data_IF_144423973737
#
_entry.id   IF_144423973737
#
_cell.length_a   1.000
_cell.length_b   1.000
_cell.length_c   1.000
_cell.angle_alpha   90.00
_cell.angle_beta   90.00
_cell.angle_gamma   90.00
#
_symmetry.space_group_name_H-M   'P 1'
#
loop_
_entity.id
_entity.type
_entity.pdbx_description
1 polymer ?
#
# COMPACT_ATOMS: atom_id res chain seq x y z
N UNK A 1 -22.72 -21.32 -35.31
CA UNK A 1 -23.45 -19.95 -35.50
C UNK A 1 -22.39 -19.28 -34.89
N UNK A 2 -21.44 -18.35 -35.54
CA UNK A 2 -20.94 -17.21 -34.56
C UNK A 2 -21.62 -15.99 -34.26
N UNK A 3 -21.21 -15.91 -32.89
CA UNK A 3 -21.33 -14.50 -32.46
C UNK A 3 -20.25 -13.70 -31.76
N UNK A 4 -19.30 -13.20 -32.54
CA UNK A 4 -17.79 -12.52 -32.11
C UNK A 4 -18.35 -11.24 -31.61
N UNK A 5 -18.39 -11.49 -29.80
CA UNK A 5 -18.76 -9.96 -29.02
C UNK A 5 -17.50 -9.12 -29.06
N UNK A 6 -17.40 -8.20 -29.39
CA UNK A 6 -16.38 -7.27 -29.14
C UNK A 6 -16.48 -6.67 -28.53
N UNK A 7 -15.04 -6.75 -27.73
CA UNK A 7 -14.63 -5.20 -26.79
C UNK A 7 -14.47 -4.43 -26.87
N UNK A 8 -14.27 -3.35 -26.62
CA UNK A 8 -14.45 -1.75 -26.74
C UNK A 8 -13.41 -1.35 -26.82
N UNK A 9 -12.65 -1.29 -27.84
CA UNK A 9 -10.96 -0.53 -28.62
C UNK A 9 -11.03 1.15 -27.78
N UNK A 10 -10.95 1.50 -26.41
CA UNK A 10 -11.22 2.86 -25.99
C UNK A 10 -10.08 2.65 -24.80
N UNK A 11 -8.70 2.01 -24.88
CA UNK A 11 -7.60 2.13 -24.11
C UNK A 11 -6.46 2.39 -25.16
N UNK A 12 -6.43 2.86 -26.37
CA UNK A 12 -5.44 2.61 -27.35
C UNK A 12 -5.24 4.27 -27.32
N UNK A 13 -5.92 5.48 -26.95
CA UNK A 13 -5.83 7.06 -27.28
C UNK A 13 -5.33 7.60 -26.20
N UNK A 14 -5.02 7.16 -25.15
CA UNK A 14 -4.03 7.95 -24.17
C UNK A 14 -2.68 8.23 -23.96
N UNK A 15 -2.03 6.83 -24.66
CA UNK A 15 -0.71 6.96 -24.75
C UNK A 15 0.18 8.11 -26.14
N UNK A 16 -0.57 8.75 -27.06
CA UNK A 16 0.41 9.23 -27.89
C UNK A 16 -0.09 10.86 -27.62
N UNK A 17 -0.27 11.43 -26.34
CA UNK A 17 0.11 12.84 -26.10
C UNK A 17 1.63 13.43 -26.55
N UNK A 18 2.31 13.93 -27.90
CA UNK A 18 3.23 14.29 -27.76
C UNK A 18 3.17 15.38 -26.84
N UNK A 19 4.77 15.84 -26.49
CA UNK A 19 4.67 16.78 -25.49
C UNK A 19 4.70 18.58 -26.65
N UNK A 20 4.14 19.59 -26.01
CA UNK A 20 4.25 20.64 -27.10
C UNK A 20 5.61 20.94 -27.16
N UNK A 21 5.73 21.39 -28.57
CA UNK A 21 7.02 21.91 -29.12
C UNK A 21 7.67 23.76 -28.51
N UNK A 22 8.72 23.37 -27.53
CA UNK A 22 9.26 24.83 -27.15
C UNK A 22 9.42 25.79 -28.48
N UNK A 23 9.00 26.71 -28.60
CA UNK A 23 9.29 27.86 -29.74
C UNK A 23 10.57 28.10 -29.83
N UNK A 24 11.11 28.09 -31.66
CA UNK A 24 12.46 27.72 -31.60
C UNK A 24 12.69 29.64 -31.71
N UNK A 25 13.14 30.43 -31.12
CA UNK A 25 13.53 31.92 -30.94
C UNK A 25 14.49 32.29 -32.22
N UNK A 26 13.89 32.85 -33.34
CA UNK A 26 14.70 33.66 -34.56
C UNK A 26 16.30 33.26 -34.15
N UNK A 27 17.14 33.11 -35.04
CA UNK A 27 18.49 33.73 -34.95
C UNK A 27 18.69 35.05 -34.98
N UNK A 28 19.32 35.64 -34.11
CA UNK A 28 20.22 37.25 -34.04
C UNK A 28 21.35 37.00 -34.65
N UNK A 29 21.66 37.76 -35.97
CA UNK A 29 23.05 38.07 -36.08
C UNK A 29 24.03 38.94 -35.46
N UNK A 30 25.11 38.24 -35.17
CA UNK A 30 26.39 38.83 -34.21
C UNK A 30 26.62 40.08 -34.99
N UNK A 31 26.44 40.95 -34.62
CA UNK A 31 27.15 42.64 -34.40
C UNK A 31 28.40 42.73 -33.65
N UNK A 32 29.33 42.70 -34.41
CA UNK A 32 30.55 43.00 -33.87
C UNK A 32 30.75 44.32 -33.38
N UNK A 33 30.29 44.75 -32.22
CA UNK A 33 30.34 45.97 -31.43
C UNK A 33 31.92 46.28 -30.94
N UNK A 34 32.82 47.02 -31.93
CA UNK A 34 34.01 47.52 -31.47
C UNK A 34 34.14 48.56 -30.67
N UNK A 35 34.24 48.28 -29.10
CA UNK A 35 34.26 49.29 -28.23
C UNK A 35 35.59 49.46 -28.32
N UNK A 36 36.39 51.15 -29.33
CA UNK A 36 37.19 52.12 -28.58
C UNK A 36 37.52 52.31 -27.59
N UNK A 37 38.86 52.26 -26.97
CA UNK A 37 39.21 52.26 -25.46
C UNK A 37 39.31 53.59 -25.87
N UNK A 38 38.97 54.51 -25.19
CA UNK A 38 39.76 55.89 -25.11
C UNK A 38 39.74 56.08 -23.76
N UNK A 39 41.36 55.45 -23.61
CA UNK A 39 42.51 56.03 -22.39
C UNK A 39 42.28 57.35 -21.84
N UNK A 40 41.23 58.03 -21.21
CA UNK A 40 41.40 59.24 -20.54
C UNK A 40 42.01 59.30 -18.83
N UNK A 41 43.05 59.49 -19.03
CA UNK A 41 43.60 60.03 -17.87
C UNK A 41 43.35 61.13 -17.36
N UNK A 42 42.89 60.60 -16.49
CA UNK A 42 42.10 61.65 -15.17
C UNK A 42 42.88 61.42 -13.82
N UNK A 43 42.98 63.09 -12.93
CA UNK A 43 44.27 62.82 -11.65
C UNK A 43 43.18 61.91 -10.34
N UNK A 44 44.07 60.94 -10.16
CA UNK A 44 44.09 60.13 -8.90
C UNK A 44 43.47 60.76 -7.56
N UNK A 45 41.96 60.81 -7.23
CA UNK A 45 41.45 60.60 -6.14
C UNK A 45 41.46 59.75 -4.99
N UNK A 46 42.47 60.01 -3.90
CA UNK A 46 42.11 58.67 -2.98
C UNK A 46 41.15 58.81 -2.32
N UNK A 47 39.76 58.68 -2.68
CA UNK A 47 38.94 58.64 -2.03
C UNK A 47 38.94 56.52 -1.27
N UNK A 48 39.24 56.61 -0.31
CA UNK A 48 39.06 55.24 0.45
C UNK A 48 36.99 55.19 0.94
N UNK A 49 36.97 54.01 -0.28
CA UNK A 49 35.68 54.07 -0.02
C UNK A 49 35.56 52.38 0.28
N UNK A 50 35.23 52.68 2.00
CA UNK A 50 34.92 51.52 2.75
C UNK A 50 33.57 51.01 2.23
N UNK A 51 33.87 49.85 1.44
CA UNK A 51 33.36 48.91 0.87
C UNK A 51 32.77 48.36 2.32
N UNK A 52 31.18 47.80 2.05
CA UNK A 52 30.60 47.06 3.68
C UNK A 52 31.23 46.20 3.56
N UNK A 53 31.71 45.57 4.60
CA UNK A 53 32.52 44.17 4.75
C UNK A 53 30.85 43.18 4.86
N UNK A 54 30.44 42.76 3.58
CA UNK A 54 29.12 41.48 3.65
C UNK A 54 29.60 40.56 5.03
N UNK A 55 28.73 39.92 5.07
CA UNK A 55 29.13 38.75 6.32
C UNK A 55 29.81 37.73 6.54
N UNK A 56 30.62 37.65 7.46
CA UNK A 56 31.41 36.60 7.48
C UNK A 56 31.42 34.94 6.60
N UNK A 57 32.46 34.62 6.17
CA UNK A 57 31.93 33.28 6.24
C UNK A 57 31.11 32.57 6.77
N UNK A 58 31.26 32.23 8.36
CA UNK A 58 30.57 31.53 9.29
C UNK A 58 28.96 32.15 9.11
N UNK A 59 28.63 33.15 8.74
CA UNK A 59 27.44 34.00 9.07
C UNK A 59 26.62 33.42 7.97
N UNK A 60 27.80 33.40 6.64
CA UNK A 60 26.67 32.77 5.05
C UNK A 60 26.89 31.29 5.29
N UNK A 61 27.31 30.85 6.09
CA UNK A 61 27.51 28.97 6.03
C UNK A 61 25.81 28.88 7.60
N UNK A 62 25.53 29.57 8.21
CA UNK A 62 24.97 29.12 8.93
C UNK A 62 23.30 29.85 8.23
N UNK A 63 23.50 31.05 7.87
CA UNK A 63 22.26 31.10 6.87
C UNK A 63 21.85 30.15 6.15
N UNK A 64 22.97 29.98 5.01
CA UNK A 64 22.36 28.45 3.95
C UNK A 64 22.03 26.84 4.72
N UNK A 65 23.05 26.92 5.98
CA UNK A 65 22.11 25.88 6.76
C UNK A 65 20.81 25.68 7.39
N UNK A 66 20.30 27.41 8.03
CA UNK A 66 19.03 27.18 8.29
C UNK A 66 18.02 27.40 7.29
N UNK A 67 18.25 28.13 6.01
CA UNK A 67 17.07 27.87 5.19
C UNK A 67 17.27 26.20 4.39
N UNK A 68 18.42 25.65 4.34
CA UNK A 68 18.28 24.40 3.78
C UNK A 68 17.11 23.37 4.89
N UNK A 69 17.95 23.59 6.07
CA UNK A 69 16.92 23.11 7.41
C UNK A 69 15.20 23.24 7.15
N UNK A 70 15.00 24.73 7.02
CA UNK A 70 13.79 25.05 6.97
C UNK A 70 13.15 24.63 5.93
N UNK A 71 13.75 24.53 4.18
CA UNK A 71 13.11 23.96 3.17
C UNK A 71 13.31 22.78 3.30
N UNK A 72 13.84 21.98 4.13
CA UNK A 72 13.85 20.38 4.12
C UNK A 72 12.73 19.52 5.11
N UNK A 73 12.87 20.78 6.29
CA UNK A 73 11.20 20.60 7.27
C UNK A 73 9.99 20.87 6.32
N UNK A 74 9.81 21.63 5.73
CA UNK A 74 8.65 22.03 4.75
C UNK A 74 8.53 20.68 3.77
N UNK A 75 9.25 20.36 3.17
CA UNK A 75 9.13 19.43 2.06
C UNK A 75 9.26 18.34 2.90
N UNK A 76 9.58 17.65 3.84
CA UNK A 76 8.98 16.75 4.61
C UNK A 76 7.91 16.86 5.17
N UNK A 77 7.54 17.87 5.44
CA UNK A 77 6.03 18.23 5.68
C UNK A 77 4.55 18.04 4.82
N UNK A 78 5.32 18.48 3.75
CA UNK A 78 4.81 18.70 2.30
C UNK A 78 4.34 16.61 2.01
N UNK A 79 5.39 16.12 2.38
CA UNK A 79 5.76 14.49 1.53
C UNK A 79 4.91 13.18 2.68
N UNK A 80 4.83 13.71 4.20
CA UNK A 80 3.73 13.39 5.09
C UNK A 80 2.44 13.74 4.79
N UNK A 81 2.15 15.07 4.49
CA UNK A 81 0.83 15.37 4.17
C UNK A 81 0.33 14.70 3.10
N UNK A 82 0.94 14.74 2.04
CA UNK A 82 0.58 14.21 0.48
C UNK A 82 0.43 12.53 0.98
N UNK A 83 1.23 11.61 1.93
CA UNK A 83 1.06 10.22 1.74
C UNK A 83 -0.23 10.24 2.72
N UNK A 84 -0.59 10.94 3.94
CA UNK A 84 -1.87 10.85 4.53
C UNK A 84 -3.07 11.48 3.66
N UNK A 85 -2.89 11.83 2.87
CA UNK A 85 -3.89 12.03 1.48
C UNK A 85 -4.48 11.31 0.75
N UNK A 86 -3.70 10.45 0.55
CA UNK A 86 -2.95 9.38 -0.75
C UNK A 86 -4.14 8.39 0.13
N UNK A 87 -3.72 8.10 1.38
CA UNK A 87 -4.35 6.85 2.36
C UNK A 87 -5.54 7.57 2.20
N UNK A 88 -6.26 8.57 2.52
CA UNK A 88 -7.56 8.60 2.82
C UNK A 88 -8.38 8.10 1.95
N UNK A 89 -7.93 8.94 0.66
CA UNK A 89 -8.58 9.01 -0.59
C UNK A 89 -8.67 7.26 -1.39
N UNK A 90 -7.36 6.49 -0.42
CA UNK A 90 -7.47 5.04 -1.02
C UNK A 90 -8.58 4.34 -0.18
N UNK A 91 -8.65 4.58 1.40
CA UNK A 91 -9.83 4.14 2.29
C UNK A 91 -11.03 4.48 1.77
N UNK A 92 -11.60 5.86 1.21
CA UNK A 92 -12.44 6.56 0.65
C UNK A 92 -12.51 5.55 -0.35
N UNK A 93 -12.22 5.45 -1.44
CA UNK A 93 -12.16 4.46 -2.55
C UNK A 93 -12.92 2.84 -2.90
N UNK A 94 -11.82 2.76 -1.15
CA UNK A 94 -12.16 1.10 -0.87
C UNK A 94 -13.69 0.93 -0.16
N UNK A 95 -14.13 2.12 0.78
CA UNK A 95 -15.37 1.77 1.06
C UNK A 95 -16.38 1.95 0.17
N UNK A 96 -16.22 3.07 -0.70
CA UNK A 96 -17.21 3.00 -2.33
C UNK A 96 -17.60 1.88 -2.93
N UNK A 97 -16.11 1.31 -2.85
CA UNK A 97 -16.15 -0.08 -3.51
C UNK A 97 -16.89 -1.36 -3.09
N UNK A 98 -17.23 -0.89 -1.71
CA UNK A 98 -18.56 -2.39 -0.99
C UNK A 98 -17.34 -2.91 -1.02
N UNK A 99 -16.15 -2.88 -0.83
CA UNK A 99 -15.24 -4.64 -0.59
C UNK A 99 -15.49 -5.07 1.22
N UNK A 100 -15.77 -6.31 1.33
CA UNK A 100 -16.38 -7.15 2.66
C UNK A 100 -17.41 -6.74 3.23
N UNK A 101 -18.54 -6.05 2.08
CA UNK A 101 -20.22 -5.34 3.12
C UNK A 101 -20.89 -6.81 3.16
N UNK A 102 -20.24 -8.11 2.27
CA UNK A 102 -21.14 -9.04 2.88
C UNK A 102 -21.29 -9.59 3.89
N UNK A 103 -21.85 -10.47 4.32
CA UNK A 103 -21.78 -11.63 5.39
C UNK A 103 -20.87 -12.63 5.15
N UNK A 104 -20.68 -13.52 5.85
CA UNK A 104 -20.09 -14.94 5.06
C UNK A 104 -20.31 -15.97 6.81
N UNK A 105 -20.72 -17.03 6.00
CA UNK A 105 -21.20 -18.21 7.08
C UNK A 105 -19.79 -19.42 6.83
N UNK A 106 -19.10 -19.76 7.22
CA UNK A 106 -17.44 -20.92 6.83
C UNK A 106 -17.69 -21.69 8.22
N UNK A 107 -17.03 -22.95 8.28
CA UNK A 107 -16.77 -23.31 9.25
C UNK A 107 -14.75 -23.19 9.82
N UNK A 108 -14.91 -23.12 11.04
CA UNK A 108 -13.52 -22.94 11.35
C UNK A 108 -12.98 -24.67 11.54
N UNK A 109 -11.62 -24.63 11.64
CA UNK A 109 -10.61 -25.84 11.90
C UNK A 109 -10.85 -26.96 12.71
N UNK A 110 -11.87 -26.38 13.63
CA UNK A 110 -12.35 -26.97 14.80
C UNK A 110 -13.83 -27.55 14.50
N UNK A 111 -14.53 -27.18 13.21
CA UNK A 111 -15.69 -27.38 12.89
C UNK A 111 -17.01 -26.31 13.60
N UNK A 112 -16.37 -25.79 14.28
CA UNK A 112 -17.41 -24.76 14.28
C UNK A 112 -17.84 -23.52 13.67
N UNK A 113 -19.03 -23.55 13.58
CA UNK A 113 -19.63 -22.03 12.20
C UNK A 113 -19.66 -21.47 13.31
N UNK A 114 -18.60 -19.96 12.06
CA UNK A 114 -18.50 -18.79 12.10
C UNK A 114 -18.73 -17.91 11.18
N UNK A 115 -19.19 -16.92 11.79
CA UNK A 115 -20.14 -15.78 10.81
C UNK A 115 -18.90 -14.48 11.18
N UNK A 116 -19.16 -13.08 10.06
CA UNK A 116 -18.35 -11.88 10.10
C UNK A 116 -18.97 -11.49 11.39
N UNK A 117 -19.95 -11.59 12.16
CA UNK A 117 -20.41 -11.06 13.44
C UNK A 117 -19.93 -11.22 14.70
N UNK A 118 -18.82 -13.11 14.79
CA UNK A 118 -18.00 -13.28 15.63
C UNK A 118 -17.03 -12.44 15.90
N UNK A 119 -16.74 -11.61 14.83
CA UNK A 119 -15.33 -10.88 14.73
C UNK A 119 -15.39 -9.44 15.02
N UNK A 120 -16.61 -8.83 15.53
CA UNK A 120 -16.59 -7.98 15.87
C UNK A 120 -16.35 -7.36 17.18
N UNK A 121 -15.81 -6.31 17.12
CA UNK A 121 -14.84 -5.56 18.75
C UNK A 121 -13.07 -6.06 18.88
N UNK A 122 -12.92 -6.48 17.46
CA UNK A 122 -11.66 -6.70 17.55
C UNK A 122 -10.81 -6.46 15.93
N UNK A 123 -9.81 -6.15 16.03
CA UNK A 123 -9.20 -6.08 14.73
C UNK A 123 -9.14 -7.72 14.10
N UNK A 124 -9.18 -7.43 12.80
CA UNK A 124 -8.76 -9.04 11.67
C UNK A 124 -7.76 -8.41 11.05
N UNK A 125 -6.98 -9.55 10.53
CA UNK A 125 -6.02 -9.60 9.84
C UNK A 125 -6.09 -10.86 8.97
N UNK A 126 -7.10 -10.83 7.63
CA UNK A 126 -7.15 -11.72 7.01
C UNK A 126 -6.68 -11.91 5.76
N UNK A 127 -5.81 -13.51 5.45
CA UNK A 127 -5.21 -13.60 3.78
C UNK A 127 -6.23 -14.99 3.55
N UNK A 128 -6.30 -15.36 2.12
CA UNK A 128 -6.99 -16.04 1.25
C UNK A 128 -5.60 -16.49 0.70
N UNK A 129 -6.03 -18.25 0.67
CA UNK A 129 -5.18 -18.59 0.06
C UNK A 129 -5.11 -20.38 -0.40
N UNK A 130 -4.54 -21.65 -0.29
CA UNK A 130 -5.12 -22.84 0.21
C UNK A 130 -3.74 -23.24 0.81
N UNK A 131 -3.96 -25.02 0.87
CA UNK A 131 -2.87 -25.32 1.96
C UNK A 131 -2.11 -26.34 1.22
N UNK A 132 -2.22 -26.49 -0.08
CA UNK A 132 -1.29 -27.22 -1.08
C UNK A 132 -0.47 -26.14 -1.83
N UNK A 133 -0.50 -25.15 -1.45
CA UNK A 133 0.32 -23.90 -2.23
C UNK A 133 1.61 -24.25 -1.81
N UNK A 134 2.52 -24.55 -2.75
CA UNK A 134 3.91 -24.79 -2.11
C UNK A 134 4.89 -23.85 -1.50
N UNK A 135 4.55 -22.84 -2.00
CA UNK A 135 5.54 -21.21 -1.13
C UNK A 135 5.16 -20.19 -1.05
N UNK A 136 4.27 -19.60 -1.97
CA UNK A 136 3.43 -18.20 -1.43
C UNK A 136 2.35 -18.07 -0.56
N UNK A 137 1.34 -19.19 -0.04
CA UNK A 137 0.91 -19.04 1.15
C UNK A 137 2.19 -19.45 1.69
N UNK A 138 2.40 -20.19 2.55
CA UNK A 138 3.08 -20.12 3.52
C UNK A 138 3.86 -18.56 3.98
N UNK A 139 4.67 -18.13 2.71
CA UNK A 139 5.50 -17.01 3.22
C UNK A 139 4.69 -15.41 3.17
N UNK A 140 3.18 -16.08 2.71
CA UNK A 140 2.60 -14.58 3.11
C UNK A 140 1.86 -14.71 4.60
N UNK A 141 1.47 -15.60 5.47
CA UNK A 141 0.68 -16.31 6.34
C UNK A 141 2.39 -16.17 7.50
N UNK A 142 3.28 -16.59 7.46
CA UNK A 142 4.61 -15.78 7.82
C UNK A 142 4.37 -14.77 8.29
N UNK A 143 4.55 -13.91 7.33
CA UNK A 143 4.62 -12.39 7.01
C UNK A 143 3.46 -12.05 8.19
N UNK A 144 1.88 -12.41 7.84
CA UNK A 144 1.09 -12.03 8.36
C UNK A 144 0.83 -12.48 10.04
N UNK A 145 1.81 -13.61 10.47
CA UNK A 145 1.89 -14.05 11.84
C UNK A 145 3.20 -13.17 12.63
N UNK A 146 4.28 -12.87 11.59
CA UNK A 146 4.82 -11.82 12.23
C UNK A 146 4.57 -10.38 12.59
N UNK A 147 3.59 -10.02 11.55
CA UNK A 147 2.84 -8.62 12.34
C UNK A 147 2.55 -8.64 13.19
N UNK A 148 1.09 -10.14 13.50
CA UNK A 148 0.39 -10.33 14.54
C UNK A 148 1.18 -10.51 15.89
N UNK A 149 2.88 -11.01 16.07
CA UNK A 149 3.34 -11.27 17.33
C UNK A 149 4.16 -9.70 17.66
N UNK A 150 4.78 -9.02 16.30
CA UNK A 150 5.04 -7.66 16.62
C UNK A 150 3.71 -6.70 17.52
N UNK A 151 2.57 -6.99 17.10
CA UNK A 151 1.37 -5.85 17.42
C UNK A 151 1.33 -6.66 18.93
N UNK A 152 1.45 -7.36 18.87
CA UNK A 152 1.37 -8.16 20.47
C UNK A 152 2.02 -8.21 21.65
N UNK A 153 3.59 -7.59 21.08
CA UNK A 153 4.96 -7.65 22.05
C UNK A 153 4.24 -5.99 22.40
N UNK A 154 3.34 -4.94 21.71
CA UNK A 154 3.53 -3.74 22.52
C UNK A 154 2.25 -3.70 23.26
N UNK A 155 2.43 -3.15 24.43
CA UNK A 155 1.42 -3.09 25.95
C UNK A 155 0.55 -1.68 25.06
N UNK A 156 -0.72 -1.87 25.49
CA UNK A 156 -1.50 -1.27 25.41
C UNK A 156 -2.11 -1.40 23.97
N UNK A 157 -1.45 -2.22 22.96
CA UNK A 157 -2.78 -2.63 21.53
C UNK A 157 -3.56 -3.68 21.62
N UNK A 158 -4.47 -3.38 21.17
CA UNK A 158 -6.22 -4.44 21.14
C UNK A 158 -5.30 -5.58 20.46
N UNK A 159 -6.22 -6.46 20.74
CA UNK A 159 -5.44 -7.67 20.14
C UNK A 159 -5.91 -8.16 18.58
N UNK A 160 -5.43 -8.62 17.33
CA UNK A 160 -5.43 -8.90 16.27
C UNK A 160 -5.61 -9.79 16.00
N UNK A 161 -6.82 -10.22 15.54
CA UNK A 161 -7.30 -11.95 15.15
C UNK A 161 -6.37 -12.33 13.57
N UNK A 162 -5.78 -13.08 13.69
CA UNK A 162 -5.35 -13.65 12.64
C UNK A 162 -6.09 -14.86 11.69
N UNK A 163 -6.53 -14.60 10.31
CA UNK A 163 -7.46 -15.02 9.50
C UNK A 163 -7.12 -15.66 8.54
N UNK A 164 -6.78 -17.11 8.17
CA UNK A 164 -7.22 -17.44 6.80
C UNK A 164 -8.11 -18.36 6.25
N UNK A 165 -8.41 -18.03 5.11
CA UNK A 165 -9.66 -18.46 4.58
C UNK A 165 -9.47 -18.86 3.10
N UNK A 166 -9.56 -20.50 3.06
CA UNK A 166 -9.66 -20.79 2.01
C UNK A 166 -10.03 -21.01 0.51
N UNK A 167 -9.53 -20.75 -0.36
CA UNK A 167 -9.86 -20.60 -1.32
C UNK A 167 -10.06 -22.01 -2.92
N UNK A 168 -9.66 -23.09 -2.25
CA UNK A 168 -9.81 -24.56 -2.42
C UNK A 168 -10.70 -25.22 -1.53
N UNK A 169 -11.76 -25.24 -1.19
CA UNK A 169 -12.82 -25.97 -0.20
C UNK A 169 -12.84 -27.47 -0.64
N UNK A 170 -12.30 -27.80 -1.98
CA UNK A 170 -12.34 -29.71 -2.74
C UNK A 170 -11.00 -30.24 -1.95
N UNK A 171 -10.31 -29.41 -1.57
CA UNK A 171 -8.72 -30.50 -0.79
C UNK A 171 -8.86 -29.52 0.66
N UNK A 172 -9.36 -28.54 1.05
CA UNK A 172 -9.09 -27.77 2.33
C UNK A 172 -10.32 -28.27 2.92
N UNK A 173 -10.84 -29.17 3.40
CA UNK A 173 -11.26 -29.59 4.50
C UNK A 173 -11.27 -29.23 5.97
N UNK A 174 -11.92 -29.00 7.14
CA UNK A 174 -11.68 -28.77 8.77
C UNK A 174 -10.52 -29.94 9.08
N UNK A 175 -10.39 -30.93 8.52
CA UNK A 175 -8.80 -31.58 8.79
C UNK A 175 -7.78 -31.15 8.14
N UNK A 176 -7.71 -30.76 7.02
CA UNK A 176 -6.70 -30.64 6.78
C UNK A 176 -6.22 -29.00 7.09
N UNK A 177 -7.63 -28.44 7.23
CA UNK A 177 -7.08 -26.73 7.74
C UNK A 177 -6.67 -26.62 9.32
N UNK A 178 -7.10 -27.88 10.21
CA UNK A 178 -6.60 -28.02 11.53
C UNK A 178 -5.01 -28.55 11.34
N UNK A 179 -4.81 -28.65 10.57
CA UNK A 179 -3.21 -29.90 10.41
C UNK A 179 -2.29 -28.20 10.17
N UNK A 180 -2.98 -27.86 8.73
CA UNK A 180 -2.19 -26.42 8.44
C UNK A 180 -2.01 -25.51 9.50
N UNK A 181 -2.87 -24.70 9.99
CA UNK A 181 -2.57 -23.50 10.76
C UNK A 181 -1.84 -23.52 12.22
N UNK A 182 -1.68 -24.97 12.81
CA UNK A 182 -1.41 -25.30 13.31
C UNK A 182 0.54 -25.17 13.56
N UNK A 183 1.00 -25.27 12.42
CA UNK A 183 2.55 -24.62 12.04
C UNK A 183 3.16 -23.30 12.05
N UNK A 184 1.72 -22.33 12.22
CA UNK A 184 1.74 -21.27 11.90
C UNK A 184 1.76 -20.24 13.37
N UNK A 185 0.67 -19.84 13.79
CA UNK A 185 0.30 -19.37 14.94
C UNK A 185 -0.70 -19.77 15.73
N UNK A 186 -0.33 -19.91 17.26
CA UNK A 186 -1.55 -20.79 18.11
C UNK A 186 -3.43 -19.96 17.89
N UNK A 187 -3.37 -18.34 17.87
CA UNK A 187 -4.89 -18.07 17.54
C UNK A 187 -5.08 -18.11 15.61
N UNK A 188 -3.86 -18.48 15.16
CA UNK A 188 -4.49 -18.69 13.17
C UNK A 188 -5.87 -19.27 12.90
N UNK A 189 -6.52 -18.41 12.68
CA UNK A 189 -8.08 -18.96 12.70
C UNK A 189 -8.27 -19.60 10.82
N UNK A 190 -8.23 -20.89 10.91
CA UNK A 190 -8.80 -21.41 9.19
C UNK A 190 -10.09 -21.57 9.54
N UNK A 191 -10.47 -21.21 8.02
CA UNK A 191 -11.73 -20.92 7.69
C UNK A 191 -12.02 -21.99 6.72
N UNK A 192 -13.34 -22.96 6.31
CA UNK A 192 -13.34 -23.20 4.98
C UNK A 192 -14.54 -23.41 4.53
N UNK A 193 -15.44 -23.77 3.90
CA UNK A 193 -17.10 -24.58 3.63
C UNK A 193 -17.43 -25.04 2.68
N UNK A 194 -18.64 -24.75 2.25
CA UNK A 194 -19.04 -25.39 0.78
C UNK A 194 -18.21 -24.74 -0.46
N UNK A 195 -18.13 -25.22 -1.60
CA UNK A 195 -17.68 -24.12 -2.91
C UNK A 195 -18.70 -22.90 -2.61
N UNK A 196 -19.82 -22.87 -2.64
CA UNK A 196 -20.76 -21.64 -2.83
C UNK A 196 -20.35 -20.78 -1.62
N UNK A 197 -20.25 -20.99 -0.25
CA UNK A 197 -19.80 -20.53 0.39
C UNK A 197 -18.37 -19.70 0.45
N UNK A 198 -17.47 -20.39 -0.11
CA UNK A 198 -16.09 -19.99 -0.10
C UNK A 198 -16.29 -19.01 -1.18
N UNK A 199 -17.14 -19.08 -2.65
CA UNK A 199 -16.82 -18.17 -3.67
C UNK A 199 -17.73 -16.86 -3.52
N UNK A 200 -18.49 -17.16 -2.42
CA UNK A 200 -19.21 -15.52 -1.53
C UNK A 200 -18.75 -14.64 -0.87
N UNK A 201 -18.09 -15.51 0.01
CA UNK A 201 -16.25 -14.20 0.79
C UNK A 201 -15.83 -14.00 -0.10
N UNK A 202 -15.50 -14.78 -0.98
CA UNK A 202 -14.24 -14.28 -2.14
C UNK A 202 -14.66 -13.10 -3.07
N UNK A 203 -16.17 -13.44 -3.53
CA UNK A 203 -16.43 -12.53 -4.03
C UNK A 203 -16.49 -11.11 -2.97
N UNK A 204 -17.19 -11.19 -2.17
CA UNK A 204 -17.58 -9.93 -1.05
C UNK A 204 -16.34 -9.20 -0.97
N UNK A 205 -14.55 -10.12 -0.70
CA UNK A 205 -13.95 -9.28 -0.91
C UNK A 205 -12.72 -8.99 -1.82
N UNK A 206 -13.26 -9.11 -2.73
CA UNK A 206 -12.63 -9.07 -4.41
C UNK A 206 -11.65 -9.77 -4.75
N UNK A 207 -11.94 -11.39 -4.15
CA UNK A 207 -10.25 -11.94 -4.28
C UNK A 207 -10.42 -12.87 -5.44
N UNK A 208 -9.96 -12.69 -6.46
CA UNK A 208 -10.07 -13.47 -7.85
C UNK A 208 -9.23 -15.03 -7.16
N UNK A 209 -10.04 -15.74 -7.61
CA UNK A 209 -8.92 -17.43 -7.75
C UNK A 209 -9.58 -18.05 -8.94
N UNK A 210 -8.56 -19.13 -9.29
CA UNK A 210 -8.49 -20.00 -10.22
C UNK A 210 -7.83 -21.64 -10.64
N UNK A 211 -8.38 -22.32 -10.11
CA UNK A 211 -8.30 -23.46 -10.81
C UNK A 211 -7.21 -23.64 -11.59
N UNK A 212 -6.40 -24.15 -11.51
CA UNK A 212 -5.19 -24.79 -13.15
C UNK A 212 -5.94 -25.89 -13.15
N UNK A 213 -5.38 -26.58 -14.50
CA UNK A 213 -5.63 -28.02 -14.63
C UNK A 213 -4.93 -29.10 -13.93
N UNK A 214 -5.71 -30.07 -13.88
CA UNK A 214 -5.12 -31.56 -12.54
C UNK A 214 -4.21 -32.11 -13.79
N UNK A 215 -3.34 -32.52 -12.57
CA UNK A 215 -2.55 -33.11 -13.31
C UNK A 215 -2.71 -34.81 -13.36
N UNK A 216 -1.54 -35.84 -13.92
CA UNK A 216 -1.67 -37.35 -13.61
C UNK A 216 -2.47 -37.81 -11.94
N UNK A 217 -1.88 -37.08 -11.63
CA UNK A 217 -2.10 -37.40 -10.01
C UNK A 217 -3.52 -36.79 -9.20
N UNK A 218 -4.21 -35.69 -10.21
CA UNK A 218 -5.58 -34.98 -9.92
C UNK A 218 -5.06 -33.75 -8.95
N UNK A 219 -3.77 -33.42 -8.99
CA UNK A 219 -3.15 -32.24 -8.37
C UNK A 219 -3.47 -31.08 -9.35
N UNK A 220 -3.43 -29.69 -8.57
CA UNK A 220 -3.73 -28.44 -9.35
C UNK A 220 -3.14 -27.67 -8.48
N UNK A 221 -2.66 -26.52 -9.06
CA UNK A 221 -2.89 -25.22 -8.39
C UNK A 221 -3.88 -24.48 -8.87
N UNK A 222 -3.85 -23.47 -7.36
CA UNK A 222 -5.00 -22.27 -7.36
C UNK A 222 -4.42 -21.22 -7.99
N UNK A 223 -4.36 -20.32 -8.73
CA UNK A 223 -4.12 -18.76 -8.94
C UNK A 223 -5.11 -17.97 -8.16
N UNK A 224 -4.95 -17.22 -7.38
CA UNK A 224 -5.38 -16.67 -6.51
C UNK A 224 -4.74 -14.75 -6.41
N UNK A 225 -5.55 -14.30 -5.78
CA UNK A 225 -4.99 -12.64 -5.34
C UNK A 225 -4.49 -12.68 -4.03
N UNK A 226 -2.93 -12.32 -4.22
CA UNK A 226 -1.81 -12.01 -2.65
C UNK A 226 -2.30 -10.94 -2.51
N UNK A 227 -2.85 -10.75 -1.23
CA UNK A 227 -3.24 -9.57 -0.26
C UNK A 227 -3.66 -10.20 1.12
N UNK A 228 -3.14 -9.48 2.36
CA UNK A 228 -3.63 -9.48 3.27
C UNK A 228 -4.87 -8.34 3.39
N UNK A 229 -5.94 -8.64 3.95
CA UNK A 229 -7.01 -7.79 4.43
C UNK A 229 -7.19 -7.08 5.65
N UNK A 230 -6.96 -6.42 5.93
CA UNK A 230 -7.56 -5.45 7.43
C UNK A 230 -9.22 -5.13 7.70
N UNK A 231 -9.21 -5.79 8.64
CA UNK A 231 -10.93 -5.27 8.94
C UNK A 231 -10.77 -4.66 10.37
N UNK A 232 -11.34 -3.46 10.66
CA UNK A 232 -11.45 -2.53 12.22
C UNK A 232 -13.02 -3.30 13.12
N UNK A 233 -12.77 -3.10 14.20
CA UNK A 233 -13.75 -3.56 15.22
C UNK A 233 -15.19 -3.51 14.92
N UNK A 234 -15.98 -2.60 14.30
CA UNK A 234 -16.73 -2.54 13.42
C UNK A 234 -16.89 -3.45 12.52
N UNK A 235 -16.22 -4.07 12.02
CA UNK A 235 -16.08 -5.33 10.70
C UNK A 235 -16.03 -4.47 9.29
N UNK A 236 -15.76 -3.22 9.49
CA UNK A 236 -15.45 -3.09 8.39
C UNK A 236 -14.14 -3.05 7.54
N UNK A 237 -14.21 -3.23 6.34
CA UNK A 237 -12.95 -3.42 5.55
C UNK A 237 -11.88 -2.08 5.24
N UNK A 238 -10.74 -1.86 6.57
CA UNK A 238 -10.12 -0.85 6.15
C UNK A 238 -9.29 -0.43 4.97
N UNK A 239 -8.56 -1.79 4.83
CA UNK A 239 -7.05 -1.33 4.18
C UNK A 239 -6.71 -3.06 3.76
N UNK A 240 -5.44 -3.46 2.77
CA UNK A 240 -4.97 -4.43 2.11
C UNK A 240 -3.46 -3.99 1.99
N UNK A 241 -3.01 -4.66 2.05
CA UNK A 241 -1.78 -5.10 1.95
C UNK A 241 -0.74 -6.24 0.82
N UNK A 242 -0.88 -5.44 -0.33
CA UNK A 242 -0.11 -6.85 -1.38
C UNK A 242 1.41 -7.21 -0.86
N UNK A 243 1.75 -8.34 -2.11
CA UNK A 243 3.34 -9.14 -1.41
C UNK A 243 4.21 -7.96 -1.61
N UNK A 244 4.09 -7.05 -1.99
CA UNK A 244 5.40 -5.88 -2.11
C UNK A 244 5.35 -5.58 -0.31
N UNK A 245 4.82 -5.47 0.29
CA UNK A 245 4.89 -4.87 1.93
C UNK A 245 5.88 -5.40 2.84
N UNK A 246 6.83 -5.44 3.08
CA UNK A 246 7.18 -5.93 4.58
C UNK A 246 6.12 -6.47 5.28
N UNK A 247 6.50 -7.41 6.41
CA UNK A 247 5.85 -7.30 8.11
C UNK A 247 6.03 -6.02 8.35
N UNK A 248 7.05 -5.35 8.57
CA UNK A 248 6.99 -3.68 9.36
C UNK A 248 6.54 -3.05 8.88
N UNK A 249 6.24 -3.25 7.34
CA UNK A 249 5.14 -1.99 6.96
C UNK A 249 4.09 -2.12 7.08
N UNK A 250 3.76 -3.20 7.41
CA UNK A 250 2.41 -3.60 7.30
C UNK A 250 2.03 -3.65 8.96
N UNK A 251 2.74 -4.10 9.86
CA UNK A 251 2.53 -3.26 11.54
C UNK A 251 2.29 -1.97 11.79
N UNK A 252 2.97 -1.08 10.87
CA UNK A 252 3.17 0.30 11.01
C UNK A 252 1.67 0.46 10.63
N UNK A 253 1.76 0.48 9.05
CA UNK A 253 -0.17 0.84 8.52
C UNK A 253 -1.25 -0.16 9.67
N UNK A 254 -1.37 -0.93 10.60
CA UNK A 254 -2.23 -1.22 11.23
C UNK A 254 -2.20 -0.90 12.64
N UNK A 255 -1.06 0.06 12.99
CA UNK A 255 -1.35 0.81 14.43
C UNK A 255 -1.44 1.92 13.97
N UNK A 256 -1.38 2.56 12.79
CA UNK A 256 -1.39 3.89 12.47
C UNK A 256 -3.46 3.85 12.07
N UNK A 257 -3.68 3.09 12.11
CA UNK A 257 -5.48 2.61 11.61
C UNK A 257 -6.52 2.67 13.15
N UNK A 258 -5.22 1.33 14.05
CA UNK A 258 -6.00 1.37 15.08
C UNK A 258 -5.57 2.93 16.23
N UNK A 259 -4.69 3.89 16.31
CA UNK A 259 -4.49 4.76 16.50
C UNK A 259 -5.72 6.04 16.11
N UNK A 260 -6.28 6.08 14.72
CA UNK A 260 -7.35 6.66 14.17
C UNK A 260 -8.09 6.58 14.39
N UNK A 261 -8.77 4.87 15.20
CA UNK A 261 -10.34 4.59 14.82
C UNK A 261 -10.43 5.00 16.60
N UNK A 262 -9.53 5.01 17.21
CA UNK A 262 -9.68 4.96 18.87
C UNK A 262 -9.80 6.58 18.95
N UNK A 263 -9.27 7.55 18.12
CA UNK A 263 -9.70 8.54 17.66
C UNK A 263 -10.73 9.70 17.70
N UNK A 264 -11.68 8.40 16.89
CA UNK A 264 -13.14 8.79 16.51
C UNK A 264 -14.38 8.28 17.65
N UNK A 265 -13.59 8.17 18.28
CA UNK A 265 -14.85 7.06 19.55
C UNK A 265 -14.78 8.13 21.08
N UNK A 266 -13.44 8.85 20.73
CA UNK A 266 -13.54 10.22 21.75
C UNK A 266 -13.78 11.35 21.19
#
# INVERSE_FOLDING_TARGET
MLLLAQAPKAWHRLLQLKPPALPRTPGGEAQHVRYRLLSRRGPAETGRQDQPQGPGLRTRLLITALIGAGLGGVWLAMRAEKERWQQQRRTEALRQAAVGQGDFSLLDHRGQARCKADFRGQWVLMYFGFTHCPDICPEELEKLVQVVRQLEAEPGLPPVQPIFITVDPERDDVAAMAHYVQDFHPRLLGLTGSAEQVAQVSRSYRVYYSAGPKDEDQDYIVDHSIAIYLLSPDGLFTDYYGRARSAEQVADSVRRHMAAFRSVLH
#
